data_IF_266361313405
#
_entry.id   IF_266361313405
#
_cell.length_a   1.000
_cell.length_b   1.000
_cell.length_c   1.000
_cell.angle_alpha   90.00
_cell.angle_beta   90.00
_cell.angle_gamma   90.00
#
_symmetry.space_group_name_H-M   'P 1'
#
loop_
_entity.id
_entity.type
_entity.pdbx_description
1 polymer ?
#
# COMPACT_ATOMS: atom_id res chain seq x y z
N UNK A 1 21.52 15.85 -11.70
CA UNK A 1 20.67 16.25 -11.10
C UNK A 1 19.62 14.98 -10.19
N UNK A 2 19.45 14.53 -9.44
CA UNK A 2 18.61 13.24 -9.07
C UNK A 2 17.25 13.44 -8.30
N UNK A 3 16.72 14.74 -8.57
CA UNK A 3 15.90 15.46 -7.85
C UNK A 3 14.20 14.53 -7.97
N UNK A 4 14.66 12.57 -8.39
CA UNK A 4 13.44 12.35 -8.27
C UNK A 4 13.66 11.09 -7.09
N UNK A 5 14.84 11.18 -6.28
CA UNK A 5 15.44 10.33 -4.95
C UNK A 5 14.67 11.05 -3.69
N UNK A 6 13.69 11.96 -3.55
CA UNK A 6 13.57 13.20 -3.05
C UNK A 6 13.65 12.37 -1.19
N UNK A 7 13.26 10.88 -1.13
CA UNK A 7 12.99 10.46 0.01
C UNK A 7 14.48 10.31 1.12
N UNK A 8 15.55 9.50 0.32
CA UNK A 8 16.60 9.64 1.15
C UNK A 8 17.69 10.66 0.80
N UNK A 9 17.64 11.37 1.96
CA UNK A 9 18.66 11.97 1.96
C UNK A 9 20.01 11.71 3.07
N UNK A 10 20.02 10.79 3.22
CA UNK A 10 21.17 9.95 4.13
C UNK A 10 21.60 8.79 3.86
N UNK A 11 23.07 8.63 3.64
CA UNK A 11 23.57 7.47 3.54
C UNK A 11 23.31 6.33 4.70
N UNK A 12 22.89 5.31 4.48
CA UNK A 12 22.87 4.49 5.95
C UNK A 12 23.56 3.26 5.07
N UNK A 13 24.55 2.98 4.10
CA UNK A 13 25.53 2.04 3.52
C UNK A 13 26.74 2.24 4.19
N UNK A 14 28.20 1.69 4.07
CA UNK A 14 29.22 1.91 4.28
C UNK A 14 29.18 3.39 2.74
N UNK A 15 29.97 3.98 3.35
CA UNK A 15 29.77 5.56 2.47
C UNK A 15 30.43 5.67 0.98
N UNK A 16 30.77 3.91 0.71
CA UNK A 16 30.86 3.69 -0.99
C UNK A 16 29.93 3.05 -1.69
N UNK A 17 28.77 2.98 -1.46
CA UNK A 17 27.48 2.49 -1.97
C UNK A 17 26.35 3.26 -2.26
N UNK A 18 26.91 5.08 -1.51
CA UNK A 18 25.74 6.06 -1.51
C UNK A 18 24.30 5.89 -1.33
N UNK A 19 23.36 6.85 -1.59
CA UNK A 19 22.09 7.04 -0.84
C UNK A 19 21.22 5.54 -1.56
N UNK A 20 20.44 5.27 -0.41
CA UNK A 20 19.97 4.06 -0.57
C UNK A 20 18.53 3.84 -2.08
N UNK A 21 17.75 5.16 -2.00
CA UNK A 21 17.46 5.74 -3.03
C UNK A 21 15.91 4.93 -3.22
N UNK A 22 15.46 4.30 -2.00
CA UNK A 22 14.13 3.01 -1.71
C UNK A 22 13.10 3.33 -1.36
N UNK A 23 12.38 4.63 -1.50
CA UNK A 23 11.56 5.62 -1.45
C UNK A 23 11.51 6.93 -2.08
N UNK A 24 10.78 7.16 -3.08
CA UNK A 24 10.78 7.96 -3.75
C UNK A 24 9.36 8.61 -4.47
N UNK A 25 9.13 10.17 -5.14
CA UNK A 25 7.49 11.08 -5.40
C UNK A 25 8.03 11.39 -6.37
N UNK A 26 6.93 11.37 -7.47
CA UNK A 26 6.93 11.98 -8.75
C UNK A 26 5.77 12.76 -9.02
N UNK A 27 5.64 13.98 -9.44
CA UNK A 27 4.25 14.42 -9.94
C UNK A 27 4.53 14.14 -11.54
N UNK A 28 3.38 13.49 -12.38
CA UNK A 28 3.06 13.55 -13.84
C UNK A 28 1.37 13.84 -13.68
N UNK A 29 1.16 14.78 -15.01
CA UNK A 29 0.11 15.51 -14.81
C UNK A 29 -0.90 15.92 -13.71
N UNK A 30 -2.06 15.45 -13.12
CA UNK A 30 -2.72 15.53 -12.19
C UNK A 30 -2.57 14.04 -10.93
N UNK A 31 -1.33 14.24 -10.99
CA UNK A 31 -1.37 12.46 -10.49
C UNK A 31 0.24 12.70 -9.59
N UNK A 32 0.11 12.23 -8.27
CA UNK A 32 1.44 12.55 -7.45
C UNK A 32 1.60 10.44 -7.58
N UNK A 33 2.96 10.46 -7.97
CA UNK A 33 3.56 8.71 -7.48
C UNK A 33 4.07 8.68 -6.31
N UNK A 34 3.46 7.58 -5.50
CA UNK A 34 4.67 7.55 -4.30
C UNK A 34 5.24 6.24 -4.08
N UNK A 35 6.84 5.50 -4.29
CA UNK A 35 7.27 4.81 -3.90
C UNK A 35 7.67 4.57 -1.96
N UNK A 36 7.10 3.50 -1.68
CA UNK A 36 7.06 3.48 0.08
C UNK A 36 8.07 2.23 0.10
N UNK A 37 9.04 1.62 0.95
CA UNK A 37 9.57 0.77 1.16
C UNK A 37 9.44 0.50 3.12
N UNK A 38 8.69 -0.76 2.84
CA UNK A 38 8.17 -1.06 4.40
C UNK A 38 9.37 -2.30 4.81
N UNK A 39 10.40 -2.34 4.22
CA UNK A 39 11.43 -3.12 4.81
C UNK A 39 12.69 -2.82 5.66
N UNK A 40 13.43 -1.83 5.08
CA UNK A 40 14.69 -1.63 5.72
C UNK A 40 14.59 -0.98 7.13
N UNK A 41 13.56 -0.06 7.73
CA UNK A 41 13.21 0.25 8.71
C UNK A 41 12.50 -0.48 9.65
N UNK A 42 12.11 -1.72 9.22
CA UNK A 42 11.35 -3.45 10.05
C UNK A 42 12.65 -4.07 10.38
N UNK A 43 13.21 -3.56 11.81
CA UNK A 43 14.22 -4.32 12.65
C UNK A 43 13.77 -5.92 12.94
N UNK A 44 12.53 -6.10 13.24
CA UNK A 44 12.17 -7.25 13.74
C UNK A 44 11.00 -7.53 12.82
N UNK A 45 10.94 -8.95 12.20
CA UNK A 45 10.02 -9.71 11.46
C UNK A 45 9.04 -10.70 12.38
N UNK A 46 7.98 -10.07 12.03
CA UNK A 46 6.82 -11.33 12.54
C UNK A 46 6.79 -12.10 14.15
N UNK A 47 6.64 -11.05 15.18
CA UNK A 47 6.27 -10.80 16.36
C UNK A 47 4.71 -10.27 16.60
N UNK A 48 4.68 -8.87 15.66
CA UNK A 48 3.68 -7.75 16.40
C UNK A 48 3.21 -7.17 14.44
N UNK A 49 2.23 -7.33 14.37
CA UNK A 49 2.10 -5.85 13.48
C UNK A 49 2.58 -4.77 13.80
N UNK A 50 3.14 -4.47 14.13
CA UNK A 50 3.64 -3.15 15.02
C UNK A 50 4.97 -3.33 14.52
N UNK A 51 5.59 -4.22 14.44
CA UNK A 51 7.15 -3.94 13.99
C UNK A 51 7.34 -3.85 12.23
N UNK A 52 5.84 -4.13 11.63
CA UNK A 52 6.63 -3.34 10.49
C UNK A 52 6.33 -1.86 9.98
N UNK A 53 7.48 -1.24 9.81
CA UNK A 53 6.98 0.50 10.00
C UNK A 53 7.91 1.14 8.88
N UNK A 54 7.50 1.97 7.77
CA UNK A 54 8.07 2.88 7.33
C UNK A 54 9.45 3.65 7.71
N UNK A 55 9.92 3.78 9.11
CA UNK A 55 10.79 4.42 9.88
C UNK A 55 10.15 5.63 10.19
N UNK A 56 10.85 6.73 10.89
CA UNK A 56 10.36 7.86 11.30
C UNK A 56 10.08 9.16 9.98
N UNK A 57 11.86 8.86 9.67
CA UNK A 57 12.16 9.34 8.13
C UNK A 57 11.33 9.76 7.18
N UNK A 58 10.88 7.91 6.78
CA UNK A 58 10.19 8.13 5.45
C UNK A 58 8.72 8.58 5.67
N UNK A 59 8.38 7.97 7.17
CA UNK A 59 6.91 8.44 7.41
C UNK A 59 6.66 10.18 7.72
N UNK A 60 7.27 10.86 8.24
CA UNK A 60 7.56 12.40 7.72
C UNK A 60 7.69 12.23 6.92
N UNK A 61 8.56 12.17 5.74
CA UNK A 61 8.59 12.63 4.49
C UNK A 61 7.29 12.27 3.54
N UNK A 62 6.52 11.39 4.15
CA UNK A 62 4.99 10.65 3.48
C UNK A 62 4.37 11.47 3.75
N UNK A 63 4.15 11.90 5.21
CA UNK A 63 3.40 13.38 5.30
C UNK A 63 3.71 14.75 4.55
N UNK A 64 4.67 14.87 4.68
CA UNK A 64 5.53 15.97 4.14
C UNK A 64 4.71 16.15 2.28
N UNK A 65 5.26 14.90 1.60
CA UNK A 65 4.74 14.84 0.54
C UNK A 65 3.13 14.65 -0.41
N UNK A 66 2.34 14.60 1.15
CA UNK A 66 1.04 14.25 0.96
C UNK A 66 -0.03 15.71 1.87
N UNK A 67 0.89 16.42 2.39
CA UNK A 67 0.18 17.80 2.66
C UNK A 67 1.07 18.64 1.52
N UNK A 68 1.84 18.85 0.82
CA UNK A 68 2.14 19.46 0.00
C UNK A 68 1.70 19.56 -1.23
N UNK A 69 1.28 18.15 -1.73
CA UNK A 69 0.72 17.80 -3.21
C UNK A 69 -0.93 18.39 -3.65
N UNK A 70 -1.39 19.00 -4.44
CA UNK A 70 -2.31 19.42 -4.92
C UNK A 70 -3.35 18.43 -6.08
N UNK A 71 -2.14 16.87 -6.07
CA UNK A 71 -2.64 16.14 -7.35
C UNK A 71 -3.75 15.95 -6.84
N UNK A 72 -4.80 15.57 -7.93
CA UNK A 72 -6.32 14.53 -8.01
C UNK A 72 -5.98 13.31 -7.91
N UNK A 73 -4.84 12.97 -8.02
CA UNK A 73 -4.79 10.69 -8.17
C UNK A 73 -3.34 10.87 -7.10
N UNK A 74 -3.44 10.06 -6.18
CA UNK A 74 -2.69 9.46 -5.50
C UNK A 74 -1.69 8.18 -5.49
N UNK A 75 -1.09 7.89 -6.91
CA UNK A 75 -0.55 6.41 -6.98
C UNK A 75 0.28 5.72 -5.94
N UNK A 76 0.13 5.44 -4.69
CA UNK A 76 0.73 4.86 -3.56
C UNK A 76 1.42 3.34 -3.81
N UNK A 77 2.46 2.97 -4.17
CA UNK A 77 3.03 1.93 -4.29
C UNK A 77 4.32 1.35 -3.27
N UNK A 78 3.64 0.34 -2.65
CA UNK A 78 4.51 -0.94 -1.62
C UNK A 78 4.27 -1.88 -1.90
N UNK A 79 5.45 -2.46 -1.26
CA UNK A 79 5.64 -4.31 -1.70
C UNK A 79 4.35 -4.88 -0.41
N UNK A 80 4.01 -4.17 0.61
CA UNK A 80 2.96 -4.94 1.64
C UNK A 80 2.45 -4.10 2.76
N UNK A 81 1.12 -4.07 3.06
CA UNK A 81 0.69 -2.79 4.14
C UNK A 81 1.82 -3.38 5.50
N UNK A 82 2.02 -2.19 6.06
CA UNK A 82 2.45 -2.25 7.50
C UNK A 82 1.70 -2.44 8.52
N UNK A 83 1.97 -3.86 8.52
CA UNK A 83 0.86 -4.60 9.55
C UNK A 83 0.49 -5.30 8.56
N UNK A 84 -1.15 -6.03 8.03
CA UNK A 84 -1.46 -6.87 7.29
C UNK A 84 -2.21 -8.06 8.35
N UNK A 85 -2.61 -9.13 7.70
CA UNK A 85 -3.25 -9.71 8.67
C UNK A 85 -2.24 -11.11 8.88
N UNK A 86 -2.19 -11.50 10.38
CA UNK A 86 -1.30 -12.08 10.92
C UNK A 86 -1.89 -13.64 11.11
N UNK A 87 -1.05 -14.77 10.57
CA UNK A 87 -1.61 -15.86 10.57
C UNK A 87 -0.90 -16.84 11.92
N UNK A 88 -1.32 -17.99 12.25
CA UNK A 88 -0.49 -18.68 13.42
C UNK A 88 0.77 -18.96 13.14
N UNK A 89 1.95 -18.65 13.46
CA UNK A 89 2.89 -19.02 13.22
C UNK A 89 3.74 -20.38 13.07
N UNK A 90 3.13 -20.36 11.59
CA UNK A 90 4.35 -21.66 10.86
C UNK A 90 5.13 -21.04 10.25
N UNK A 91 6.21 -20.35 10.75
CA UNK A 91 7.55 -20.21 10.13
C UNK A 91 7.98 -19.00 8.41
N UNK A 92 6.64 -18.79 7.95
CA UNK A 92 6.86 -17.88 6.73
C UNK A 92 5.25 -17.08 6.55
N UNK A 93 4.30 -17.06 7.37
CA UNK A 93 3.62 -15.85 7.56
C UNK A 93 3.62 -14.68 8.38
N UNK A 94 4.52 -13.66 7.66
CA UNK A 94 5.41 -12.61 8.32
C UNK A 94 4.67 -11.50 8.61
N UNK A 95 3.70 -11.28 8.07
CA UNK A 95 2.32 -10.68 8.08
C UNK A 95 2.04 -10.08 6.92
N UNK A 96 1.33 -8.76 6.34
CA UNK A 96 1.25 -7.78 5.38
C UNK A 96 0.54 -8.29 3.92
N UNK A 97 -0.36 -9.29 4.49
CA UNK A 97 -1.61 -9.94 3.82
C UNK A 97 -2.98 -9.39 3.76
N UNK A 98 -3.39 -8.74 2.87
CA UNK A 98 -5.17 -8.54 2.86
C UNK A 98 -4.96 -7.05 2.39
N UNK A 99 -6.42 -6.81 2.36
CA UNK A 99 -6.42 -5.47 1.47
C UNK A 99 -6.74 -4.86 2.64
N UNK A 100 -8.38 -3.78 2.20
CA UNK A 100 -8.66 -2.69 3.19
C UNK A 100 -8.98 -3.10 4.22
N UNK A 101 -9.73 -5.03 4.40
CA UNK A 101 -9.94 -5.00 5.43
C UNK A 101 -8.77 -4.64 6.65
N UNK A 102 -7.90 -4.36 6.84
CA UNK A 102 -6.32 -4.46 7.01
C UNK A 102 -5.99 -3.31 7.11
N UNK A 103 -6.00 -1.96 6.79
CA UNK A 103 -6.06 -1.09 6.42
C UNK A 103 -6.13 -0.34 7.61
N UNK A 104 -7.36 -0.48 8.26
CA UNK A 104 -7.61 -0.19 9.93
C UNK A 104 -6.31 -0.16 10.95
N UNK A 105 -5.42 -0.94 10.47
CA UNK A 105 -5.30 -1.68 11.92
C UNK A 105 -3.21 -1.15 11.40
N UNK A 106 -2.71 -1.17 12.75
CA UNK A 106 -1.20 -0.78 12.96
C UNK A 106 -0.66 0.14 12.66
N UNK A 107 0.57 0.06 11.95
CA UNK A 107 1.10 1.51 11.34
C UNK A 107 0.35 2.00 10.79
N UNK A 108 -0.32 1.18 9.41
CA UNK A 108 -1.09 1.78 8.40
C UNK A 108 -2.72 2.81 8.86
N UNK A 109 -3.39 2.42 10.17
CA UNK A 109 -4.17 2.44 10.68
C UNK A 109 -4.30 2.64 12.07
N UNK A 110 -3.62 2.79 13.04
CA UNK A 110 -3.22 3.04 14.26
C UNK A 110 -4.22 2.43 14.63
N UNK A 111 -4.84 1.26 14.86
CA UNK A 111 -5.41 0.62 15.72
C UNK A 111 -5.07 -0.95 15.97
N UNK A 112 -4.89 -1.75 16.73
CA UNK A 112 -4.58 -2.66 17.29
C UNK A 112 -5.43 -3.98 17.19
N UNK A 113 -5.12 -5.36 17.07
CA UNK A 113 -5.99 -6.34 16.87
C UNK A 113 -7.84 -6.49 17.87
N UNK A 114 -7.42 -6.04 18.88
CA UNK A 114 -8.47 -5.49 20.01
C UNK A 114 -9.40 -4.39 19.14
N UNK A 115 -9.07 -3.93 18.44
CA UNK A 115 -9.62 -2.39 17.65
C UNK A 115 -9.62 -1.11 18.44
N UNK A 116 -8.73 -1.28 19.70
CA UNK A 116 -8.04 -0.37 20.25
C UNK A 116 -6.66 0.68 19.81
N UNK A 117 -7.07 1.81 19.81
CA UNK A 117 -6.02 3.04 18.62
C UNK A 117 -4.98 3.01 19.69
N UNK A 118 -3.69 2.65 19.37
CA UNK A 118 -2.23 2.43 19.58
C UNK A 118 -1.02 3.17 19.22
N UNK A 119 -1.75 3.77 17.72
CA UNK A 119 -0.49 4.11 17.26
C UNK A 119 0.73 5.13 17.49
N UNK A 120 -0.02 6.12 19.02
CA UNK A 120 1.00 6.84 19.50
C UNK A 120 2.03 5.75 20.76
N UNK A 121 1.55 4.58 20.84
CA UNK A 121 1.77 3.33 22.27
C UNK A 121 3.24 3.38 21.43
N UNK A 122 3.01 3.12 20.04
CA UNK A 122 3.42 1.66 19.26
C UNK A 122 5.02 3.07 18.72
N UNK A 123 4.53 4.02 18.50
CA UNK A 123 5.51 5.54 17.93
C UNK A 123 5.26 6.80 18.68
N UNK A 124 5.63 6.78 19.67
CA UNK A 124 5.77 7.50 20.98
C UNK A 124 7.08 8.47 20.76
N UNK A 125 7.49 8.39 19.52
CA UNK A 125 9.14 9.59 19.53
C UNK A 125 8.30 10.34 17.90
N UNK A 126 7.60 10.15 17.47
CA UNK A 126 6.99 10.75 16.63
C UNK A 126 5.73 11.69 16.85
N UNK A 127 6.10 12.48 17.62
CA UNK A 127 5.80 13.81 18.49
C UNK A 127 4.86 14.88 17.87
N UNK A 128 5.45 14.69 16.82
CA UNK A 128 4.79 15.98 15.59
C UNK A 128 3.99 15.67 14.55
N UNK A 129 3.48 14.27 14.65
CA UNK A 129 2.27 13.75 14.14
C UNK A 129 1.96 12.29 14.54
N UNK A 130 0.81 12.42 14.64
CA UNK A 130 0.03 11.31 15.39
C UNK A 130 -1.46 10.89 14.50
N UNK A 131 -1.10 10.85 13.22
CA UNK A 131 -2.14 10.17 12.35
C UNK A 131 -1.36 8.66 11.82
N UNK A 132 -2.36 7.74 11.56
CA UNK A 132 -1.88 6.43 10.81
C UNK A 132 -1.31 6.45 9.21
N UNK A 133 -0.62 5.86 8.55
CA UNK A 133 -0.67 6.08 6.74
C UNK A 133 -2.07 6.20 6.22
N UNK A 134 -2.99 5.40 6.68
CA UNK A 134 -4.31 5.49 5.92
C UNK A 134 -5.01 7.24 6.14
N UNK A 135 -4.98 7.17 7.63
CA UNK A 135 -5.80 8.92 7.69
C UNK A 135 -4.62 10.13 7.24
N UNK A 136 -3.73 9.82 6.52
CA UNK A 136 -2.80 10.82 5.95
C UNK A 136 -3.46 10.87 4.48
N UNK A 137 -3.88 9.63 4.09
CA UNK A 137 -4.54 9.55 2.54
C UNK A 137 -5.69 10.17 2.18
N UNK A 138 -6.84 9.87 3.44
CA UNK A 138 -8.20 10.03 4.12
C UNK A 138 -7.82 11.53 3.72
N UNK A 139 -7.06 12.07 4.46
CA UNK A 139 -6.76 13.90 4.89
C UNK A 139 -6.11 14.47 3.40
N UNK A 140 -5.56 14.22 2.91
CA UNK A 140 -4.95 14.47 1.52
C UNK A 140 -6.12 14.65 0.75
N UNK A 141 -6.73 12.93 0.32
CA UNK A 141 -7.88 13.37 -0.44
C UNK A 141 -8.87 14.07 -0.18
N UNK A 142 -9.35 14.30 1.01
CA UNK A 142 -10.50 15.07 1.63
C UNK A 142 -9.82 16.67 1.03
N UNK A 143 -8.34 17.01 1.23
CA UNK A 143 -7.89 18.14 0.90
C UNK A 143 -8.30 19.07 -0.62
N UNK A 144 -7.58 17.35 -0.96
CA UNK A 144 -7.65 18.17 -2.62
C UNK A 144 -8.93 18.02 -3.42
N UNK A 145 -10.16 17.05 -2.93
CA UNK A 145 -11.52 16.19 -3.65
C UNK A 145 -10.65 15.10 -4.45
N UNK A 146 -9.68 14.59 -3.89
CA UNK A 146 -8.70 13.40 -5.00
C UNK A 146 -9.18 12.21 -4.82
N UNK A 147 -8.17 11.39 -5.06
CA UNK A 147 -8.51 9.53 -4.71
C UNK A 147 -6.89 9.08 -4.67
N UNK A 148 -6.80 8.35 -3.45
CA UNK A 148 -5.55 7.83 -3.57
C UNK A 148 -5.92 6.08 -3.87
N UNK A 149 -5.15 5.54 -4.60
CA UNK A 149 -4.61 4.28 -4.70
C UNK A 149 -3.44 3.57 -4.78
N UNK A 150 -3.93 2.88 -3.39
CA UNK A 150 -2.86 2.09 -2.72
C UNK A 150 -2.38 0.76 -4.09
N UNK A 151 -1.19 0.75 -4.11
CA UNK A 151 -1.23 -0.71 -4.88
C UNK A 151 -0.14 -1.60 -4.08
N UNK A 152 -0.42 -2.93 -3.90
CA UNK A 152 0.69 -3.71 -3.63
C UNK A 152 1.02 -4.81 -3.69
N UNK A 153 2.07 -5.72 -3.83
CA UNK A 153 2.22 -6.79 -3.83
C UNK A 153 2.01 -8.29 -2.93
N UNK A 154 3.33 -8.96 -2.83
CA UNK A 154 3.15 -9.95 -1.55
C UNK A 154 2.02 -11.00 -1.42
N UNK A 155 1.01 -10.88 -1.76
CA UNK A 155 0.26 -11.80 -1.43
C UNK A 155 -0.19 -13.11 -2.81
N UNK A 156 0.15 -12.34 -4.14
CA UNK A 156 0.56 -13.49 -5.46
C UNK A 156 -0.91 -13.46 -5.39
N UNK A 157 -1.92 -12.81 -5.54
CA UNK A 157 -3.03 -12.26 -6.50
C UNK A 157 -3.82 -11.70 -6.79
N UNK A 158 -5.13 -11.49 -7.29
CA UNK A 158 -5.66 -9.95 -8.06
C UNK A 158 -6.54 -10.08 -6.88
N UNK A 159 -6.53 -8.59 -6.35
CA UNK A 159 -7.64 -7.95 -5.32
C UNK A 159 -7.56 -7.08 -5.58
N UNK A 160 -9.32 -6.41 -5.34
CA UNK A 160 -9.46 -4.84 -5.67
C UNK A 160 -10.63 -4.37 -3.90
N UNK A 161 -10.04 -4.14 -3.28
CA UNK A 161 -10.69 -4.27 -2.02
C UNK A 161 -10.93 -2.52 -1.43
N UNK A 162 -12.36 -2.24 -1.11
CA UNK A 162 -12.12 -0.45 -0.40
C UNK A 162 -12.95 -0.42 0.93
N UNK A 163 -12.59 0.16 1.62
CA UNK A 163 -13.69 0.47 3.29
C UNK A 163 -14.84 0.86 2.28
N UNK A 164 -15.84 0.78 2.47
CA UNK A 164 -16.94 1.51 1.96
C UNK A 164 -17.60 2.75 1.75
N UNK A 165 -17.02 3.17 2.69
CA UNK A 165 -17.44 4.47 2.65
C UNK A 165 -15.88 5.54 2.58
N UNK A 166 -14.72 4.89 1.87
CA UNK A 166 -13.60 5.98 2.10
C UNK A 166 -12.74 6.19 0.57
N UNK A 167 -12.26 7.08 0.52
CA UNK A 167 -11.91 7.83 -0.75
C UNK A 167 -10.96 6.86 -0.96
N UNK A 168 -9.82 6.01 -0.18
CA UNK A 168 -8.93 5.21 -0.88
C UNK A 168 -9.04 4.26 -1.32
N UNK A 169 -8.55 3.10 -2.32
CA UNK A 169 -8.65 2.08 -2.70
C UNK A 169 -7.64 1.66 -2.98
N UNK A 170 -7.91 0.18 -2.10
CA UNK A 170 -6.61 -0.57 -2.05
C UNK A 170 -6.19 -1.90 -2.89
N UNK A 171 -5.33 -2.29 -4.15
CA UNK A 171 -5.34 -3.11 -4.90
C UNK A 171 -3.80 -4.21 -4.82
N UNK A 172 -4.22 -5.43 -5.13
CA UNK A 172 -3.35 -6.27 -5.07
C UNK A 172 -2.89 -6.59 -6.39
N UNK A 173 -1.51 -6.87 -6.97
CA UNK A 173 -0.74 -7.26 -7.84
C UNK A 173 -0.65 -8.26 -7.66
N UNK A 174 -0.60 -9.56 -8.91
CA UNK A 174 0.25 -10.94 -8.63
C UNK A 174 1.35 -10.85 -9.05
N UNK A 175 2.00 -12.08 -8.94
CA UNK A 175 3.25 -12.23 -9.53
C UNK A 175 3.10 -12.14 -10.88
N UNK A 176 4.32 -11.76 -11.71
CA UNK A 176 3.77 -11.21 -13.11
C UNK A 176 3.92 -12.82 -14.00
N UNK A 177 5.04 -13.75 -13.57
CA UNK A 177 4.77 -14.95 -14.17
C UNK A 177 5.00 -15.85 -12.94
N UNK A 178 4.39 -17.28 -13.93
CA UNK A 178 5.01 -18.74 -12.99
C UNK A 178 4.41 -19.02 -11.76
N UNK A 179 2.84 -18.76 -11.16
CA UNK A 179 2.11 -19.57 -10.30
C UNK A 179 0.81 -19.93 -10.73
N UNK A 180 0.54 -21.06 -10.41
CA UNK A 180 -0.79 -21.11 -10.54
C UNK A 180 -1.22 -20.54 -9.23
N UNK A 181 -2.76 -20.41 -9.32
CA UNK A 181 -4.12 -19.84 -8.63
C UNK A 181 -3.61 -20.15 -6.99
N UNK A 182 -2.35 -20.39 -6.52
CA UNK A 182 -2.32 -20.29 -5.05
C UNK A 182 -2.58 -19.04 -4.55
N UNK A 183 -2.96 -17.79 -5.08
CA UNK A 183 -2.97 -16.42 -4.52
C UNK A 183 -4.43 -16.98 -4.07
N UNK A 184 -5.38 -17.18 -4.88
CA UNK A 184 -6.82 -17.58 -4.52
C UNK A 184 -7.15 -18.33 -3.40
N UNK A 185 -6.17 -19.79 -3.72
CA UNK A 185 -5.87 -20.75 -3.04
C UNK A 185 -5.27 -20.21 -1.62
N UNK A 186 -4.43 -19.73 -1.36
CA UNK A 186 -4.10 -19.84 0.16
C UNK A 186 -5.08 -18.77 0.82
N UNK A 187 -5.47 -17.06 0.14
CA UNK A 187 -6.90 -16.98 0.93
C UNK A 187 -7.90 -17.67 1.44
N UNK A 188 -8.18 -18.80 0.48
CA UNK A 188 -9.24 -19.76 0.79
C UNK A 188 -8.47 -20.73 1.92
N UNK A 189 -7.35 -21.17 1.61
CA UNK A 189 -7.10 -22.02 2.41
C UNK A 189 -6.44 -21.99 3.95
N UNK A 190 -5.98 -20.46 4.17
CA UNK A 190 -4.98 -19.85 5.23
C UNK A 190 -6.03 -19.33 6.07
N UNK A 191 -7.56 -19.14 5.27
CA UNK A 191 -8.90 -18.79 6.48
C UNK A 191 -9.01 -17.65 7.48
N UNK A 192 -7.73 -17.27 6.78
CA UNK A 192 -7.58 -16.13 7.92
C UNK A 192 -8.66 -14.24 6.62
N UNK A 193 -9.22 -13.64 7.12
CA UNK A 193 -9.81 -12.58 7.07
C UNK A 193 -9.52 -11.52 6.39
N UNK A 194 -8.35 -12.05 5.50
CA UNK A 194 -7.35 -11.00 4.76
C UNK A 194 -8.09 -10.06 3.70
N UNK A 195 -9.29 -11.05 2.67
CA UNK A 195 -9.43 -10.51 2.19
C UNK A 195 -10.88 -11.50 2.02
N UNK A 196 -12.19 -10.18 1.61
CA UNK A 196 -12.77 -10.33 1.03
C UNK A 196 -13.68 -11.47 -0.20
N UNK A 197 -13.46 -12.79 -0.40
CA UNK A 197 -13.54 -13.63 -1.34
C UNK A 197 -14.00 -13.34 -2.56
N UNK A 198 -15.45 -12.52 -2.79
CA UNK A 198 -15.54 -11.86 -3.88
C UNK A 198 -15.10 -10.39 -4.51
N UNK A 199 -14.04 -10.07 -3.50
CA UNK A 199 -13.28 -9.01 -4.12
C UNK A 199 -11.61 -9.39 -5.07
N UNK A 200 -11.51 -11.04 -4.25
CA UNK A 200 -10.81 -11.74 -5.04
C UNK A 200 -11.13 -12.20 -6.37
N UNK A 201 -10.16 -11.90 -7.60
CA UNK A 201 -10.30 -12.25 -8.63
C UNK A 201 -9.66 -13.69 -9.60
N UNK A 202 -10.53 -14.24 -10.05
CA UNK A 202 -9.37 -15.68 -10.42
C UNK A 202 -8.90 -15.70 -11.34
N UNK A 203 -8.00 -15.41 -11.26
CA UNK A 203 -6.81 -15.15 -12.18
C UNK A 203 -5.10 -16.19 -11.88
N UNK A 204 -4.34 -16.46 -12.60
CA UNK A 204 -2.95 -16.70 -12.16
C UNK A 204 -1.80 -15.95 -11.87
N UNK A 205 -1.51 -14.98 -13.06
CA UNK A 205 -0.58 -14.18 -12.97
C UNK A 205 -0.42 -12.45 -13.80
N UNK A 206 0.02 -11.93 -13.68
CA UNK A 206 -0.32 -10.81 -14.74
C UNK A 206 0.70 -9.58 -14.15
N UNK A 207 -0.29 -8.58 -14.46
CA UNK A 207 -0.09 -7.02 -14.09
C UNK A 207 -1.58 -6.09 -13.96
N UNK A 208 -1.33 -5.04 -13.49
CA UNK A 208 -2.42 -4.07 -13.46
C UNK A 208 -1.81 -2.78 -14.73
N UNK A 209 -2.88 -2.33 -15.86
CA UNK A 209 -2.76 -1.53 -16.47
C UNK A 209 -3.65 -0.45 -16.13
N UNK A 210 -2.78 0.80 -15.92
CA UNK A 210 -3.69 2.05 -15.30
C UNK A 210 -3.56 3.06 -16.35
N UNK A 211 -5.00 3.87 -16.54
CA UNK A 211 -5.36 4.63 -17.75
C UNK A 211 -5.73 5.85 -16.82
N UNK A 212 -5.11 7.09 -16.58
CA UNK A 212 -5.26 8.12 -15.84
C UNK A 212 -5.77 9.41 -16.91
N UNK A 213 -7.15 9.75 -16.97
CA UNK A 213 -7.95 11.10 -17.35
C UNK A 213 -8.05 12.51 -16.41
N UNK A 214 -8.22 13.34 -16.62
CA UNK A 214 -9.08 14.85 -15.55
C UNK A 214 -9.75 14.38 -14.49
N UNK A 215 -10.09 13.22 -14.88
CA UNK A 215 -11.58 12.95 -13.33
C UNK A 215 -11.11 11.68 -13.16
N UNK A 216 -10.46 10.21 -13.85
CA UNK A 216 -11.00 9.37 -13.30
C UNK A 216 -9.67 8.71 -13.76
N UNK A 217 -9.23 7.62 -12.52
CA UNK A 217 -8.59 6.45 -13.05
C UNK A 217 -9.00 5.30 -12.90
N UNK A 218 -8.24 4.58 -14.54
CA UNK A 218 -9.20 3.38 -14.60
C UNK A 218 -8.28 2.37 -14.33
N UNK A 219 -8.35 1.12 -14.11
CA UNK A 219 -7.12 0.28 -13.58
C UNK A 219 -7.93 -1.22 -14.18
N UNK A 220 -7.13 -1.78 -15.04
CA UNK A 220 -7.44 -2.89 -15.78
C UNK A 220 -6.66 -4.33 -14.94
N UNK A 221 -7.23 -5.39 -14.58
CA UNK A 221 -6.37 -6.40 -14.65
C UNK A 221 -6.41 -7.37 -15.52
N UNK A 222 -5.20 -7.40 -15.81
CA UNK A 222 -4.11 -8.61 -16.90
C UNK A 222 -3.41 -9.48 -16.98
N UNK A 223 -3.70 -10.52 -17.69
CA UNK A 223 -3.14 -11.22 -17.88
C UNK A 223 -1.63 -11.32 -18.51
N UNK A 224 -0.73 -11.93 -18.29
CA UNK A 224 0.63 -11.66 -19.28
C UNK A 224 0.29 -11.35 -20.72
N UNK A 225 -0.50 -11.77 -21.11
CA UNK A 225 -0.91 -11.93 -22.28
C UNK A 225 -1.75 -10.60 -22.90
N UNK A 226 -1.76 -9.66 -21.72
CA UNK A 226 -2.41 -8.66 -22.22
C UNK A 226 -4.33 -8.74 -22.27
N UNK A 227 -4.84 -9.95 -22.29
CA UNK A 227 -5.80 -9.74 -22.20
C UNK A 227 -6.37 -9.70 -20.33
N UNK A 228 -7.78 -8.75 -20.59
CA UNK A 228 -8.20 -8.44 -19.43
C UNK A 228 -8.89 -9.73 -18.28
N UNK A 229 -8.77 -9.74 -17.20
CA UNK A 229 -9.34 -10.58 -16.34
C UNK A 229 -10.62 -10.39 -15.87
N UNK A 230 -11.87 -11.20 -15.90
CA UNK A 230 -13.00 -10.81 -15.86
C UNK A 230 -13.77 -10.39 -14.48
N UNK A 231 -14.43 -9.22 -14.76
CA UNK A 231 -14.74 -8.79 -13.68
C UNK A 231 -13.12 -8.38 -12.82
N UNK A 232 -12.07 -8.03 -13.64
CA UNK A 232 -11.07 -6.85 -13.38
C UNK A 232 -10.86 -5.92 -13.62
N UNK A 233 -11.56 -4.61 -14.45
CA UNK A 233 -11.98 -3.28 -14.79
C UNK A 233 -12.90 -2.49 -14.21
N UNK A 234 -11.58 -1.57 -13.51
CA UNK A 234 -12.87 -0.11 -12.76
C UNK A 234 -12.42 0.48 -13.06
N UNK A 235 -13.00 2.08 -12.51
CA UNK A 235 -12.92 3.80 -12.56
C UNK A 235 -13.03 4.20 -10.84
N UNK A 236 -11.78 4.66 -10.93
CA UNK A 236 -12.08 5.91 -9.54
C UNK A 236 -12.18 7.11 -9.93
N UNK A 237 -13.40 7.92 -9.55
CA UNK A 237 -12.91 9.06 -10.21
C UNK A 237 -13.55 10.37 -9.35
N UNK A 238 -12.98 11.17 -9.51
CA UNK A 238 -13.51 12.95 -8.44
C UNK A 238 -15.00 13.36 -9.49
N UNK A 239 -15.41 13.96 -8.42
CA UNK A 239 -16.35 14.81 -8.84
C UNK A 239 -15.77 16.34 -8.75
N UNK A 240 -15.53 16.69 -10.36
CA UNK A 240 -14.98 18.07 -10.08
C UNK A 240 -15.86 19.10 -9.66
#
# INVERSE_FOLDING_TARGET
DNSFYTGNEQIQFPDALGLQEDYYSWEWGNALFVALTPFWYTEQKGDSGWDWTLGEQQYYWLSDILDTSDATFRFVFTHQLLGGAFGNATERDYGGVGGAEWAQFFEWGGLDEDGEYKFNDFRPDWDSLSIPVHEMLVQADARTGGRSMVFKGHDHLYAKTALDDDSVVYQTVPQPWGGSNQGKQKALEKGVGAYNLDDVLDADAGYLSVTVSDTCATVAFRSPDGTEVEGGEYSVCTNN
#
